data_IF_354339221539
#
_entry.id   IF_354339221539
#
_cell.length_a   1.000
_cell.length_b   1.000
_cell.length_c   1.000
_cell.angle_alpha   90.00
_cell.angle_beta   90.00
_cell.angle_gamma   90.00
#
_symmetry.space_group_name_H-M   'P 1'
#
loop_
_entity.id
_entity.type
_entity.pdbx_description
1 polymer ?
#
# COMPACT_ATOMS: atom_id res chain seq x y z
N UNK A 1 -6.98 20.91 29.47
CA UNK A 1 -6.46 19.89 28.56
C UNK A 1 -7.44 18.61 28.84
N UNK A 2 -8.52 18.68 27.82
CA UNK A 2 -8.64 16.85 28.06
C UNK A 2 -8.40 15.87 26.96
N UNK A 3 -7.64 15.00 27.35
CA UNK A 3 -7.30 14.08 26.18
C UNK A 3 -8.29 12.83 26.24
N UNK A 4 -8.97 12.77 25.49
CA UNK A 4 -10.00 11.60 25.30
C UNK A 4 -9.74 10.58 23.55
N UNK A 5 -10.25 9.62 23.37
CA UNK A 5 -10.10 8.88 22.47
C UNK A 5 -11.03 7.67 21.64
N UNK A 6 -11.89 7.68 20.77
CA UNK A 6 -12.84 6.65 20.81
C UNK A 6 -12.73 6.30 19.30
N UNK A 7 -12.72 4.55 18.97
CA UNK A 7 -12.66 3.85 17.59
C UNK A 7 -13.92 4.08 17.10
N UNK A 8 -15.29 4.47 17.71
CA UNK A 8 -16.69 4.49 17.39
C UNK A 8 -17.06 5.34 16.48
N UNK A 9 -17.21 5.74 15.14
CA UNK A 9 -17.33 6.60 14.08
C UNK A 9 -18.59 7.55 14.54
N UNK A 10 -19.72 6.93 15.28
CA UNK A 10 -21.10 7.82 15.87
C UNK A 10 -20.63 8.49 16.85
N UNK A 11 -19.35 8.70 17.95
CA UNK A 11 -19.47 8.81 18.84
C UNK A 11 -17.90 10.22 18.75
N UNK A 12 -17.36 10.08 17.70
CA UNK A 12 -16.69 10.53 17.12
C UNK A 12 -17.15 12.36 17.22
N UNK A 13 -17.84 12.87 16.62
CA UNK A 13 -18.05 14.09 16.65
C UNK A 13 -18.09 14.48 17.75
N UNK A 14 -18.98 13.99 18.69
CA UNK A 14 -19.37 14.45 20.50
C UNK A 14 -17.83 14.55 21.07
N UNK A 15 -16.36 13.58 20.82
CA UNK A 15 -15.41 13.74 21.40
C UNK A 15 -14.41 15.21 20.96
N UNK A 16 -14.52 15.04 19.41
CA UNK A 16 -13.98 16.16 18.89
C UNK A 16 -14.71 17.91 19.16
N UNK A 17 -15.92 17.36 19.50
CA UNK A 17 -16.62 19.09 20.00
C UNK A 17 -16.14 19.44 21.62
N UNK A 18 -15.52 18.13 22.48
CA UNK A 18 -15.94 18.58 23.46
C UNK A 18 -14.46 18.32 24.29
N UNK A 19 -13.43 18.22 23.62
CA UNK A 19 -12.54 17.71 23.62
C UNK A 19 -11.15 18.43 23.41
N UNK A 20 -10.33 18.75 23.79
CA UNK A 20 -8.80 19.71 23.10
C UNK A 20 -8.15 19.04 22.34
N UNK A 21 -7.86 17.13 22.36
CA UNK A 21 -6.86 16.34 21.80
C UNK A 21 -7.97 15.56 22.14
N UNK A 22 -8.60 14.93 20.50
CA UNK A 22 -9.38 13.44 20.79
C UNK A 22 -8.32 12.68 19.51
N UNK A 23 -8.06 11.33 20.50
CA UNK A 23 -7.51 10.69 19.73
C UNK A 23 -8.27 9.46 18.90
N UNK A 24 -7.88 9.14 17.53
CA UNK A 24 -8.96 8.26 16.81
C UNK A 24 -8.23 7.18 16.00
N UNK A 25 -8.98 5.81 15.78
CA UNK A 25 -8.64 5.10 15.33
C UNK A 25 -7.06 4.71 15.95
N UNK A 26 -6.64 4.90 14.81
CA UNK A 26 -4.50 4.46 14.44
C UNK A 26 -3.87 5.23 16.08
N UNK A 27 -4.26 6.46 16.13
CA UNK A 27 -3.57 6.89 17.71
C UNK A 27 -4.11 6.59 18.87
N UNK A 28 -5.30 6.08 18.94
CA UNK A 28 -6.10 5.36 19.72
C UNK A 28 -5.12 4.24 20.24
N UNK A 29 -5.24 3.17 18.93
CA UNK A 29 -4.63 2.01 19.04
C UNK A 29 -2.95 2.08 19.74
N UNK A 30 -2.46 2.89 18.62
CA UNK A 30 -1.04 3.16 19.28
C UNK A 30 -0.54 3.63 20.92
N UNK A 31 -1.34 4.59 21.15
CA UNK A 31 -1.09 5.10 22.96
C UNK A 31 -1.81 3.91 23.57
N UNK A 32 -2.52 2.84 23.00
CA UNK A 32 -3.16 2.38 23.90
C UNK A 32 -2.27 0.87 24.61
N UNK A 33 -1.66 0.42 23.38
CA UNK A 33 -0.52 -0.72 23.14
C UNK A 33 0.79 0.19 23.90
N UNK A 34 0.81 1.07 23.73
CA UNK A 34 2.20 1.57 24.41
C UNK A 34 1.73 1.79 26.03
N UNK A 35 0.76 2.31 26.47
CA UNK A 35 0.22 2.28 27.79
C UNK A 35 0.05 0.94 28.86
N UNK A 36 -0.69 0.51 28.00
CA UNK A 36 -1.08 -1.03 28.21
C UNK A 36 0.35 -1.96 28.12
N UNK A 37 1.05 -1.91 27.28
CA UNK A 37 2.67 -2.65 27.39
C UNK A 37 2.09 -3.83 26.40
N UNK A 38 1.37 -4.10 26.05
CA UNK A 38 0.28 -5.11 25.24
C UNK A 38 1.37 -5.72 23.86
N UNK A 39 2.13 -6.73 24.12
CA UNK A 39 3.39 -6.68 23.07
C UNK A 39 2.53 -7.06 21.80
N UNK A 40 0.96 -7.64 21.87
CA UNK A 40 0.57 -7.95 20.82
C UNK A 40 -0.14 -6.95 19.58
N UNK A 41 -0.69 -6.17 20.66
CA UNK A 41 -0.80 -4.79 20.17
C UNK A 41 0.34 -4.02 18.99
N UNK A 42 1.09 -3.52 20.39
CA UNK A 42 2.58 -2.87 19.18
C UNK A 42 2.77 -3.66 18.14
N UNK A 43 2.85 -4.95 18.15
CA UNK A 43 3.46 -5.59 17.30
C UNK A 43 2.43 -6.05 16.22
N UNK A 44 1.45 -5.67 15.87
CA UNK A 44 0.47 -5.79 15.15
C UNK A 44 0.57 -4.18 14.30
N UNK A 45 0.92 -3.06 15.04
CA UNK A 45 0.48 -1.94 14.71
C UNK A 45 1.87 -1.64 13.71
N UNK A 46 2.70 -2.45 14.41
CA UNK A 46 4.39 -2.22 13.66
C UNK A 46 4.50 -2.97 12.79
N UNK A 47 3.84 -4.55 12.06
CA UNK A 47 3.86 -5.00 11.21
C UNK A 47 2.52 -4.59 9.91
N UNK A 48 1.71 -3.77 10.52
CA UNK A 48 1.10 -3.37 9.32
C UNK A 48 1.63 -2.17 8.59
N UNK A 49 2.39 -1.23 9.46
CA UNK A 49 3.27 -0.52 9.08
C UNK A 49 4.28 -0.42 7.95
N UNK A 50 5.22 -2.06 8.95
CA UNK A 50 6.22 -2.26 7.99
C UNK A 50 5.52 -2.36 6.45
N UNK A 51 4.49 -3.42 6.00
CA UNK A 51 4.04 -4.19 5.24
C UNK A 51 3.16 -2.98 4.12
N UNK A 52 2.69 -2.02 4.59
CA UNK A 52 2.07 -0.85 3.81
C UNK A 52 3.60 -0.01 3.30
N UNK A 53 4.90 0.10 4.06
CA UNK A 53 5.66 0.68 3.32
C UNK A 53 6.36 -0.10 2.35
N UNK A 54 6.74 -1.09 2.75
CA UNK A 54 6.84 -2.43 1.45
C UNK A 54 6.64 -2.03 0.27
N UNK A 55 5.32 -2.05 0.19
CA UNK A 55 4.23 -1.67 -0.82
C UNK A 55 4.26 -0.89 -1.24
N UNK A 56 4.43 0.52 -0.80
CA UNK A 56 4.35 1.39 -1.30
C UNK A 56 6.18 2.19 -2.06
N UNK A 57 6.96 1.21 -1.20
CA UNK A 57 8.65 1.24 -1.97
C UNK A 57 8.21 0.69 -3.21
N UNK A 58 7.53 -0.65 -3.12
CA UNK A 58 7.37 -1.40 -4.41
C UNK A 58 6.26 -0.61 -5.70
N UNK A 59 5.49 0.25 -5.57
CA UNK A 59 4.91 0.86 -6.06
C UNK A 59 5.45 2.02 -6.74
N UNK A 60 6.28 2.78 -6.04
CA UNK A 60 7.70 3.51 -6.11
C UNK A 60 8.15 3.49 -7.13
N UNK A 61 8.63 1.95 -6.89
CA UNK A 61 9.73 1.91 -7.63
C UNK A 61 9.46 1.33 -9.34
N UNK A 62 8.41 0.72 -9.24
CA UNK A 62 8.05 0.46 -10.31
C UNK A 62 6.82 1.68 -10.92
N UNK A 63 6.92 2.84 -10.76
CA UNK A 63 6.62 3.62 -11.17
C UNK A 63 7.63 4.26 -11.85
N UNK A 64 8.87 4.66 -11.00
CA UNK A 64 9.73 5.21 -11.67
C UNK A 64 10.66 4.28 -12.91
N UNK A 65 10.71 3.12 -12.55
CA UNK A 65 11.07 2.10 -13.60
C UNK A 65 10.37 2.84 -14.61
N UNK A 66 9.13 2.43 -14.67
CA UNK A 66 7.91 2.74 -15.87
C UNK A 66 8.53 4.24 -16.83
N UNK A 67 8.18 4.92 -15.83
CA UNK A 67 8.91 6.17 -16.43
C UNK A 67 10.34 6.39 -17.32
N UNK A 68 11.35 5.94 -16.01
CA UNK A 68 12.22 5.28 -16.90
C UNK A 68 12.76 4.81 -18.42
N UNK A 69 11.99 3.60 -18.19
CA UNK A 69 11.20 2.85 -19.79
C UNK A 69 10.74 4.04 -20.50
N UNK A 70 9.73 4.94 -20.27
CA UNK A 70 8.97 5.42 -21.46
C UNK A 70 9.83 6.29 -21.64
N UNK A 71 10.55 7.06 -20.98
CA UNK A 71 11.67 8.32 -21.22
C UNK A 71 12.85 7.98 -22.24
N UNK A 72 13.63 6.41 -21.78
CA UNK A 72 14.55 5.92 -22.88
C UNK A 72 13.82 5.38 -24.12
N UNK A 73 12.62 5.69 -24.60
CA UNK A 73 12.04 4.80 -25.52
C UNK A 73 12.36 3.38 -25.96
N UNK A 74 12.56 2.77 -24.69
CA UNK A 74 12.32 1.41 -25.39
C UNK A 74 10.89 0.89 -24.98
N UNK A 75 10.50 0.99 -25.18
CA UNK A 75 9.04 0.30 -26.17
C UNK A 75 9.62 -1.19 -26.54
N UNK A 76 10.05 -1.85 -25.57
CA UNK A 76 10.05 -3.20 -25.70
C UNK A 76 8.69 -3.80 -26.06
N UNK A 77 8.12 -3.58 -27.34
CA UNK A 77 6.66 -3.81 -26.90
C UNK A 77 6.73 -5.44 -26.50
N UNK A 78 5.92 -5.72 -25.43
CA UNK A 78 6.27 -7.81 -25.14
C UNK A 78 5.29 -8.21 -26.04
N UNK A 79 4.18 -7.53 -26.05
CA UNK A 79 3.15 -7.65 -27.65
C UNK A 79 3.54 -8.20 -28.93
N UNK A 80 4.48 -7.23 -29.29
CA UNK A 80 5.35 -7.94 -30.30
C UNK A 80 6.35 -8.82 -30.17
N UNK A 81 7.07 -8.82 -29.15
CA UNK A 81 7.82 -10.19 -29.36
C UNK A 81 6.94 -11.65 -29.02
N UNK A 82 5.68 -11.52 -28.70
CA UNK A 82 4.71 -12.65 -28.33
C UNK A 82 3.98 -12.50 -29.51
N UNK A 83 4.25 -11.98 -30.63
CA UNK A 83 3.22 -11.49 -31.58
C UNK A 83 3.96 -12.37 -32.57
N UNK A 84 5.76 -12.18 -32.67
CA UNK A 84 6.86 -12.76 -33.45
C UNK A 84 6.74 -14.19 -33.27
N UNK A 85 6.72 -14.29 -31.86
CA UNK A 85 6.96 -16.11 -31.39
C UNK A 85 5.82 -16.93 -31.57
N UNK A 86 4.56 -16.25 -31.44
CA UNK A 86 3.34 -16.81 -32.31
C UNK A 86 2.69 -17.04 -33.79
N UNK A 87 3.79 -15.87 -34.39
CA UNK A 87 3.27 -16.07 -35.90
C UNK A 87 4.68 -17.08 -36.30
N UNK A 88 5.60 -16.94 -35.66
CA UNK A 88 7.07 -18.50 -35.64
C UNK A 88 6.34 -19.63 -35.77
N UNK A 89 5.57 -19.64 -34.40
CA UNK A 89 4.41 -21.15 -34.31
C UNK A 89 3.24 -21.07 -35.65
N UNK A 90 2.58 -19.91 -35.86
CA UNK A 90 1.57 -19.95 -36.98
C UNK A 90 2.01 -20.64 -38.52
N UNK A 91 3.32 -20.35 -39.01
CA UNK A 91 3.92 -20.58 -39.95
C UNK A 91 4.54 -21.74 -40.32
N UNK A 92 4.96 -22.03 -38.93
CA UNK A 92 5.04 -23.86 -38.85
C UNK A 92 4.13 -24.82 -38.80
N UNK A 93 2.69 -24.22 -38.88
CA UNK A 93 1.52 -25.33 -39.02
C UNK A 93 1.12 -25.14 -40.60
N UNK A 94 1.91 -25.18 -41.58
CA UNK A 94 1.64 -24.23 -42.62
C UNK A 94 2.50 -25.47 -44.05
N UNK A 95 3.95 -25.97 -43.87
CA UNK A 95 4.35 -26.72 -44.29
C UNK A 95 4.66 -28.29 -43.99
N UNK A 96 4.00 -29.47 -44.42
CA UNK A 96 3.80 -30.85 -44.17
C UNK A 96 3.17 -31.00 -43.60
#
# INVERSE_FOLDING_TARGET
>A
IQIAGTDAITQLPFFITTCDYTLIGEELYAASAYLGREPKQVGAVKGQDACKAIVMTMITLGIVLSIADAITGAYSDPARSLLEKLRGLVDVGTLE
#
